data_IF_413551129412
#
_entry.id   IF_413551129412
#
_cell.length_a   1.000
_cell.length_b   1.000
_cell.length_c   1.000
_cell.angle_alpha   90.00
_cell.angle_beta   90.00
_cell.angle_gamma   90.00
#
_symmetry.space_group_name_H-M   'P 1'
#
loop_
_entity.id
_entity.type
_entity.pdbx_description
1 polymer ?
#
# COMPACT_ATOMS: atom_id res chain seq x y z
N UNK A 1 10.02 -2.43 -5.64
CA UNK A 1 11.38 -1.57 -5.82
C UNK A 1 11.61 -1.39 -4.15
N UNK A 2 11.03 -0.65 -3.53
CA UNK A 2 10.86 -0.66 -1.76
C UNK A 2 11.62 -1.69 -1.26
N UNK A 3 10.59 -2.42 -1.32
CA UNK A 3 10.92 -3.45 -0.11
C UNK A 3 12.48 -3.80 -0.79
N UNK A 4 12.92 -3.80 -1.92
CA UNK A 4 14.89 -4.33 -2.52
C UNK A 4 15.81 -3.68 -1.51
N UNK A 5 15.09 -1.86 -1.80
CA UNK A 5 15.91 -0.82 -1.36
C UNK A 5 16.00 -0.91 0.29
N UNK A 6 15.22 -1.66 0.92
CA UNK A 6 15.30 -1.85 2.59
C UNK A 6 16.18 -2.47 3.28
N UNK A 7 16.62 -3.51 2.04
CA UNK A 7 16.86 -5.01 2.42
C UNK A 7 18.70 -4.92 1.47
N UNK A 8 18.92 -3.62 0.85
CA UNK A 8 20.29 -3.73 0.36
C UNK A 8 20.92 -2.01 1.06
N UNK A 9 20.01 -1.38 1.65
CA UNK A 9 20.53 0.11 2.28
C UNK A 9 20.10 -0.03 3.73
N UNK A 10 21.87 0.01 4.53
CA UNK A 10 21.81 0.07 6.08
C UNK A 10 21.51 1.83 6.27
N UNK A 11 21.50 2.50 5.51
CA UNK A 11 21.14 3.91 5.89
C UNK A 11 20.29 4.67 4.78
N UNK A 12 20.01 5.36 4.83
CA UNK A 12 18.77 6.22 3.51
C UNK A 12 18.61 7.65 4.10
N UNK A 13 18.49 8.26 3.37
CA UNK A 13 18.74 9.71 3.67
C UNK A 13 16.96 10.03 3.71
N UNK A 14 16.04 10.69 4.65
CA UNK A 14 15.31 11.56 4.56
C UNK A 14 14.99 12.91 4.16
N UNK A 15 14.17 13.08 2.87
CA UNK A 15 14.32 14.41 2.14
C UNK A 15 12.89 14.86 2.52
N UNK A 16 12.78 15.56 3.40
CA UNK A 16 11.41 16.94 3.90
C UNK A 16 10.96 17.81 2.80
N UNK A 17 10.68 16.76 1.33
CA UNK A 17 10.37 17.86 0.03
C UNK A 17 9.49 17.41 -0.83
N UNK A 18 8.36 17.96 -0.71
CA UNK A 18 6.83 17.38 -1.56
C UNK A 18 7.40 17.01 -3.42
N UNK A 19 8.24 16.13 -3.76
CA UNK A 19 8.78 15.14 -4.87
C UNK A 19 7.83 15.19 -5.98
N UNK A 20 6.72 14.75 -5.09
CA UNK A 20 5.10 14.31 -6.29
C UNK A 20 4.00 15.04 -5.80
N UNK A 21 2.83 15.47 -6.51
CA UNK A 21 1.84 15.74 -5.94
C UNK A 21 1.22 14.34 -6.33
N UNK A 22 0.67 13.57 -5.37
CA UNK A 22 -0.39 12.73 -5.50
C UNK A 22 -1.64 13.03 -6.08
N UNK A 23 -2.26 12.78 -6.56
CA UNK A 23 -3.81 12.68 -7.37
C UNK A 23 -3.90 11.53 -7.35
N UNK A 24 -5.73 11.45 -7.45
CA UNK A 24 -6.69 10.85 -7.86
C UNK A 24 -7.51 11.12 -8.24
N UNK A 25 -7.73 10.22 -9.77
CA UNK A 25 -8.96 10.49 -10.88
C UNK A 25 -9.85 9.81 -10.37
N UNK A 26 -11.32 9.20 -10.82
CA UNK A 26 -12.07 8.43 -11.41
C UNK A 26 -11.28 7.31 -11.81
N UNK A 27 -10.87 7.04 -13.02
CA UNK A 27 -10.04 6.64 -13.40
C UNK A 27 -9.04 5.99 -13.50
N UNK A 28 -8.58 6.31 -12.12
CA UNK A 28 -7.28 5.41 -11.72
C UNK A 28 -6.93 4.83 -10.88
N UNK A 29 -5.69 3.80 -10.64
CA UNK A 29 -6.52 2.57 -9.68
C UNK A 29 -6.61 3.25 -8.23
N UNK A 30 -5.75 4.45 -8.10
CA UNK A 30 -6.16 5.30 -6.61
C UNK A 30 -7.30 5.27 -6.54
N UNK A 31 -8.30 5.84 -7.45
CA UNK A 31 -9.60 6.48 -7.65
C UNK A 31 -10.63 4.32 -7.53
N UNK A 32 -10.39 3.71 -8.37
CA UNK A 32 -11.12 2.78 -8.01
C UNK A 32 -10.40 1.98 -6.89
N UNK A 33 -9.36 2.08 -5.98
CA UNK A 33 -9.03 1.26 -4.43
C UNK A 33 -10.13 2.71 -3.54
N UNK A 34 -10.29 3.65 -3.97
CA UNK A 34 -11.14 4.35 -2.80
C UNK A 34 -12.39 3.79 -2.55
N UNK A 35 -13.00 2.83 -4.20
CA UNK A 35 -14.40 2.55 -4.13
C UNK A 35 -14.03 1.47 -3.76
N UNK A 36 -13.00 0.72 -3.39
CA UNK A 36 -12.97 -1.00 -3.52
C UNK A 36 -13.03 -1.86 -4.70
N UNK A 37 -13.05 -1.17 -5.73
CA UNK A 37 -12.99 -1.67 -6.85
C UNK A 37 -11.95 -2.30 -7.51
N UNK A 38 -10.17 -1.81 -6.72
CA UNK A 38 -9.28 -2.22 -7.91
C UNK A 38 -9.09 -4.16 -6.77
N UNK A 39 -9.50 -4.54 -7.56
CA UNK A 39 -9.49 -6.39 -6.75
C UNK A 39 -10.25 -6.69 -8.22
N UNK A 40 -9.71 -8.06 -8.54
CA UNK A 40 -9.96 -8.96 -9.29
C UNK A 40 -9.59 -10.78 -9.60
N UNK A 41 -10.01 -11.29 -10.76
CA UNK A 41 -9.45 -12.42 -10.42
C UNK A 41 -7.69 -11.98 -11.68
N UNK A 42 -6.87 -12.84 -11.38
CA UNK A 42 -5.19 -12.57 -11.45
C UNK A 42 -5.50 -13.42 -13.42
N UNK A 43 -6.17 -14.19 -13.83
CA UNK A 43 -6.47 -14.33 -15.27
C UNK A 43 -7.12 -13.98 -15.86
N UNK A 44 -7.92 -12.89 -15.21
CA UNK A 44 -9.28 -12.13 -16.43
C UNK A 44 -8.45 -10.75 -16.28
N UNK A 45 -7.93 -10.15 -14.86
CA UNK A 45 -7.83 -8.61 -15.12
C UNK A 45 -7.01 -8.08 -16.33
N UNK A 46 -7.13 -7.14 -16.41
CA UNK A 46 -6.03 -6.56 -17.62
C UNK A 46 -5.24 -6.00 -16.85
N UNK A 47 -5.07 -5.52 -15.99
CA UNK A 47 -3.98 -5.15 -14.89
C UNK A 47 -2.63 -6.20 -14.72
N UNK A 48 -3.44 -7.24 -14.41
CA UNK A 48 -2.52 -8.69 -14.26
C UNK A 48 -2.07 -9.25 -15.64
N UNK A 49 -2.67 -8.75 -16.90
CA UNK A 49 -2.27 -9.10 -18.19
C UNK A 49 -0.34 -9.48 -18.01
N UNK A 50 0.05 -8.69 -17.91
CA UNK A 50 1.79 -8.43 -17.67
C UNK A 50 2.09 -9.57 -16.81
N UNK A 51 1.37 -9.73 -16.01
CA UNK A 51 2.10 -10.85 -14.90
C UNK A 51 1.79 -12.03 -14.59
N UNK A 52 0.76 -12.58 -15.49
CA UNK A 52 0.29 -14.04 -15.63
C UNK A 52 1.29 -14.88 -15.77
N UNK A 53 2.77 -14.92 -16.35
CA UNK A 53 3.76 -15.79 -16.12
C UNK A 53 4.08 -16.04 -14.63
N UNK A 54 4.34 -14.84 -13.91
CA UNK A 54 4.87 -14.67 -12.48
C UNK A 54 4.21 -16.11 -11.62
N UNK A 55 5.06 -16.18 -11.50
CA UNK A 55 5.11 -17.55 -10.34
C UNK A 55 4.23 -16.94 -8.42
N UNK A 56 3.35 -17.43 -8.70
CA UNK A 56 2.17 -16.82 -7.69
C UNK A 56 2.83 -17.98 -6.26
N UNK A 57 2.96 -17.58 -5.37
CA UNK A 57 3.40 -18.14 -4.07
C UNK A 57 1.95 -18.81 -3.52
N UNK A 58 1.91 -20.45 -3.11
CA UNK A 58 0.96 -21.35 -2.78
C UNK A 58 0.47 -20.56 -1.42
N UNK A 59 1.34 -20.15 -1.07
CA UNK A 59 1.52 -19.51 0.60
C UNK A 59 0.53 -18.25 0.71
N UNK A 60 0.31 -17.45 -0.56
CA UNK A 60 -0.78 -16.58 -0.64
C UNK A 60 -1.80 -16.54 -1.62
N UNK A 61 -3.42 -16.19 -1.33
CA UNK A 61 -4.48 -16.21 -2.20
C UNK A 61 -4.42 -15.79 -3.34
N UNK A 62 -4.84 -16.41 -3.95
CA UNK A 62 -4.59 -16.60 -5.71
C UNK A 62 -5.61 -15.77 -5.87
N UNK A 63 -5.76 -14.11 -5.56
CA UNK A 63 -6.71 -13.16 -6.41
C UNK A 63 -5.90 -12.13 -6.46
N UNK A 64 -6.71 -10.96 -7.36
CA UNK A 64 -5.73 -9.46 -7.70
C UNK A 64 -6.15 -8.67 -6.09
N UNK A 65 -5.30 -8.46 -5.54
CA UNK A 65 -6.15 -7.05 -4.83
C UNK A 65 -4.71 -6.30 -4.30
N UNK A 66 -4.59 -4.96 -3.70
CA UNK A 66 -3.74 -3.96 -3.57
C UNK A 66 -3.05 -5.38 -2.47
N UNK A 67 -3.39 -5.59 -1.20
CA UNK A 67 -2.63 -6.38 -0.54
C UNK A 67 -2.08 -7.62 -1.24
N UNK A 68 -2.45 -8.64 -2.01
CA UNK A 68 -2.04 -9.37 -2.48
C UNK A 68 -1.11 -9.19 -3.07
N UNK A 69 -1.09 -8.28 -4.05
CA UNK A 69 -0.01 -7.67 -5.35
C UNK A 69 1.08 -7.52 -3.89
N UNK A 70 0.77 -6.20 -3.30
CA UNK A 70 1.97 -6.01 -2.09
C UNK A 70 2.50 -6.79 -1.32
N UNK A 71 1.71 -7.77 -1.45
CA UNK A 71 2.30 -8.94 -0.56
C UNK A 71 3.03 -10.10 -1.17
N UNK A 72 2.33 -10.17 -2.40
CA UNK A 72 3.45 -10.93 -3.27
C UNK A 72 5.18 -10.29 -3.84
N UNK A 73 4.77 -9.22 -4.04
CA UNK A 73 6.27 -8.69 -4.15
C UNK A 73 6.78 -8.29 -2.71
N UNK A 74 6.55 -8.07 -1.84
CA UNK A 74 7.49 -8.18 -0.19
C UNK A 74 7.75 -9.77 -0.25
N UNK A 75 7.04 -10.63 -0.33
CA UNK A 75 7.06 -12.34 -0.65
C UNK A 75 8.31 -12.77 -1.33
N UNK A 76 8.30 -12.11 -2.65
CA UNK A 76 9.29 -12.76 -3.86
C UNK A 76 10.90 -12.11 -3.56
N UNK A 77 10.33 -10.81 -3.10
CA UNK A 77 11.81 -9.96 -2.67
C UNK A 77 12.55 -10.71 -1.61
N UNK A 78 11.98 -10.57 -0.33
CA UNK A 78 12.40 -11.27 0.55
C UNK A 78 13.26 -13.07 0.32
N UNK A 79 12.49 -13.92 -0.58
CA UNK A 79 13.00 -14.99 -0.43
C UNK A 79 13.96 -15.01 -1.77
N UNK A 80 14.18 -14.23 -2.68
CA UNK A 80 15.41 -13.65 -3.35
C UNK A 80 16.34 -13.00 -2.38
N UNK A 81 16.23 -11.98 -1.99
CA UNK A 81 17.53 -11.20 -1.35
C UNK A 81 17.49 -11.43 0.11
N UNK A 82 16.67 -12.11 0.89
CA UNK A 82 16.68 -12.36 2.23
C UNK A 82 15.77 -13.39 2.78
N UNK A 83 16.43 -14.66 1.89
CA UNK A 83 15.35 -15.90 2.53
C UNK A 83 15.12 -16.29 3.92
N UNK A 84 16.05 -15.90 4.83
CA UNK A 84 15.99 -16.14 6.36
C UNK A 84 14.95 -15.38 7.32
N UNK A 85 14.92 -14.05 6.39
CA UNK A 85 14.18 -12.92 6.60
C UNK A 85 12.50 -13.34 6.15
N UNK A 86 12.56 -14.21 5.35
CA UNK A 86 11.05 -14.97 5.21
C UNK A 86 10.56 -15.62 6.21
N UNK A 87 11.03 -16.16 6.76
CA UNK A 87 9.92 -16.42 8.26
C UNK A 87 9.48 -15.36 9.03
N UNK A 88 9.84 -13.90 9.03
CA UNK A 88 9.27 -13.21 9.62
C UNK A 88 8.19 -12.46 8.95
N UNK A 89 7.97 -13.16 7.85
CA UNK A 89 6.71 -12.68 7.13
C UNK A 89 5.06 -12.73 7.61
N UNK A 90 4.18 -11.63 8.35
CA UNK A 90 3.37 -12.25 9.05
C UNK A 90 1.95 -12.74 8.38
N UNK A 91 2.40 -14.05 8.29
CA UNK A 91 1.07 -14.40 7.26
C UNK A 91 -0.53 -14.69 8.01
N UNK A 92 -0.63 -14.65 9.55
CA UNK A 92 -1.39 -14.45 10.23
C UNK A 92 -2.18 -12.92 10.18
N UNK A 93 -1.10 -11.67 10.27
CA UNK A 93 -2.04 -10.71 9.68
C UNK A 93 -2.32 -10.15 8.20
N UNK A 94 -1.35 -10.93 7.32
CA UNK A 94 -2.03 -10.50 5.81
C UNK A 94 -3.20 -11.61 5.44
N UNK A 95 -3.35 -13.00 6.12
CA UNK A 95 -4.56 -13.48 5.98
C UNK A 95 -5.87 -12.57 6.84
N UNK A 96 -5.73 -11.97 8.06
CA UNK A 96 -6.83 -11.37 8.67
C UNK A 96 -7.09 -10.49 8.13
N UNK A 97 -5.74 -9.18 7.23
CA UNK A 97 -6.61 -8.28 6.49
C UNK A 97 -7.31 -8.82 5.30
N UNK A 98 -7.12 -9.94 4.18
CA UNK A 98 -7.79 -10.40 3.19
C UNK A 98 -9.41 -10.71 3.66
N UNK A 99 -9.03 -11.16 4.54
CA UNK A 99 -10.78 -12.14 5.08
C UNK A 99 -11.81 -11.07 5.38
N UNK A 100 -11.03 -9.67 5.89
CA UNK A 100 -11.79 -9.05 6.52
C UNK A 100 -12.16 -7.45 5.19
N UNK A 101 -11.03 -7.46 4.28
CA UNK A 101 -11.49 -6.65 3.07
C UNK A 101 -11.66 -7.04 1.78
N UNK A 102 -11.57 -8.32 1.67
CA UNK A 102 -12.17 -8.87 0.39
C UNK A 102 -13.17 -10.59 0.94
N UNK A 103 -14.12 -10.24 1.47
CA UNK A 103 -14.74 -11.79 1.71
C UNK A 103 -15.59 -12.26 0.91
N UNK A 104 -15.56 -11.39 -0.61
CA UNK A 104 -15.81 -11.64 -1.92
C UNK A 104 -15.16 -12.63 -2.44
N UNK A 105 -13.78 -12.94 -1.76
CA UNK A 105 -12.60 -14.06 -2.10
C UNK A 105 -12.72 -15.23 -1.39
N UNK A 106 -13.35 -15.33 -0.75
CA UNK A 106 -13.46 -16.53 1.00
C UNK A 106 -12.97 -17.71 0.84
N UNK A 107 -13.29 -18.01 -0.84
CA UNK A 107 -13.15 -19.21 -1.28
C UNK A 107 -11.07 -19.64 -1.40
N UNK A 108 -10.89 -18.26 -2.26
CA UNK A 108 -9.64 -18.09 -2.42
C UNK A 108 -8.29 -18.05 -0.99
N UNK A 109 -9.31 -17.16 -0.18
CA UNK A 109 -8.51 -16.98 0.99
C UNK A 109 -8.59 -18.36 1.74
N UNK A 110 -9.62 -19.07 2.06
CA UNK A 110 -9.62 -20.12 2.68
C UNK A 110 -8.89 -21.34 1.91
N UNK A 111 -8.85 -21.65 0.86
CA UNK A 111 -8.13 -22.70 -0.15
C UNK A 111 -6.44 -22.64 0.38
N UNK A 112 -6.12 -21.20 0.51
CA UNK A 112 -4.65 -20.92 0.44
C UNK A 112 -4.36 -20.78 1.76
N UNK A 113 -5.20 -20.95 2.98
CA UNK A 113 -5.09 -20.94 4.54
C UNK A 113 -4.99 -22.25 4.89
N UNK A 114 -6.02 -22.88 4.22
CA UNK A 114 -5.96 -24.54 4.44
C UNK A 114 -4.98 -24.97 4.09
N UNK A 115 -3.99 -25.15 2.91
CA UNK A 115 -3.02 -25.02 2.25
C UNK A 115 -1.56 -25.45 3.55
N UNK A 116 -1.95 -24.07 3.92
CA UNK A 116 -1.21 -23.56 4.92
C UNK A 116 -0.99 -24.06 6.93
N UNK A 117 -1.95 -24.84 6.68
CA UNK A 117 -2.37 -26.01 8.09
C UNK A 117 -1.88 -26.87 7.39
N UNK A 118 -2.55 -27.20 6.19
CA UNK A 118 -1.92 -28.84 5.67
C UNK A 118 -0.18 -29.18 5.62
N UNK A 119 0.17 -28.35 5.41
CA UNK A 119 1.95 -28.31 5.22
C UNK A 119 2.15 -27.56 6.59
N UNK A 120 1.32 -27.41 7.61
CA UNK A 120 1.85 -27.47 8.66
C UNK A 120 2.94 -26.04 9.19
N UNK A 121 2.86 -25.20 8.14
CA UNK A 121 3.79 -23.71 8.28
C UNK A 121 3.22 -22.99 9.58
N UNK A 122 4.75 -22.96 10.44
CA UNK A 122 4.75 -22.48 11.45
C UNK A 122 4.29 -21.02 11.70
N UNK A 123 4.72 -20.04 10.49
CA UNK A 123 3.81 -18.85 10.28
C UNK A 123 2.78 -18.66 10.18
N UNK A 124 1.96 -19.49 10.23
CA UNK A 124 0.68 -19.42 9.80
C UNK A 124 -0.14 -20.26 11.05
N UNK A 125 -0.83 -19.35 11.64
CA UNK A 125 -1.83 -20.66 12.70
C UNK A 125 -3.69 -19.83 12.78
N UNK A 126 -4.49 -20.55 12.34
CA UNK A 126 -5.88 -20.24 12.50
C UNK A 126 -6.38 -19.27 13.71
N UNK A 127 -6.49 -20.07 15.23
CA UNK A 127 -6.42 -19.35 15.89
C UNK A 127 -5.69 -17.84 15.82
N UNK A 128 -4.60 -17.66 15.84
CA UNK A 128 -3.88 -16.63 15.68
C UNK A 128 -4.19 -15.58 14.64
N UNK A 129 -4.62 -16.22 13.35
CA UNK A 129 -5.42 -15.40 12.30
C UNK A 129 -6.62 -14.73 12.72
N UNK A 130 -7.36 -15.69 13.53
CA UNK A 130 -8.70 -14.74 14.24
C UNK A 130 -8.57 -13.68 14.99
N UNK A 131 -7.60 -13.54 16.15
CA UNK A 131 -6.58 -12.88 16.75
C UNK A 131 -6.48 -11.39 15.84
N UNK A 132 -5.46 -11.46 14.70
CA UNK A 132 -5.21 -10.42 13.72
C UNK A 132 -6.27 -10.23 13.23
N UNK A 133 -7.39 -10.81 12.55
CA UNK A 133 -8.95 -10.06 12.34
C UNK A 133 -9.24 -9.09 13.25
N UNK A 134 -9.50 -9.70 14.75
CA UNK A 134 -10.00 -8.69 16.10
C UNK A 134 -9.51 -7.25 16.14
N UNK A 135 -7.79 -7.58 15.76
CA UNK A 135 -7.42 -6.52 15.97
C UNK A 135 -7.52 -5.89 14.70
N UNK A 136 -7.25 -5.60 13.72
CA UNK A 136 -7.84 -5.09 12.62
C UNK A 136 -8.40 -4.69 12.49
N UNK A 137 -9.81 -5.02 12.45
CA UNK A 137 -11.46 -4.49 13.33
C UNK A 137 -11.23 -3.25 14.17
N UNK A 138 -10.41 -3.44 15.05
CA UNK A 138 -10.75 -2.54 16.17
C UNK A 138 -9.64 -1.19 15.12
N UNK A 139 -8.56 -1.46 14.53
CA UNK A 139 -8.15 -0.33 14.66
C UNK A 139 -8.33 0.23 13.19
N UNK A 140 -9.30 -0.18 12.34
CA UNK A 140 -10.13 -0.15 11.23
C UNK A 140 -11.46 0.70 11.71
N UNK A 141 -12.40 0.57 13.16
CA UNK A 141 -12.99 1.30 13.68
C UNK A 141 -12.36 2.72 14.09
N UNK A 142 -11.42 2.07 14.80
CA UNK A 142 -10.59 3.71 15.50
C UNK A 142 -10.36 4.72 14.32
N UNK A 143 -9.85 4.20 13.06
CA UNK A 143 -9.22 5.01 12.39
C UNK A 143 -10.58 5.23 11.75
N UNK A 144 -11.89 4.80 11.32
CA UNK A 144 -12.87 5.86 11.01
C UNK A 144 -13.57 6.79 12.39
N UNK A 145 -13.16 6.24 13.25
CA UNK A 145 -13.45 6.99 14.95
C UNK A 145 -12.92 8.44 14.56
N UNK A 146 -11.79 8.17 14.29
CA UNK A 146 -10.45 9.42 14.09
C UNK A 146 -11.07 10.49 12.76
N UNK A 147 -11.38 10.07 11.58
CA UNK A 147 -11.97 10.49 10.48
C UNK A 147 -13.50 11.29 10.85
N UNK A 148 -14.09 10.45 11.93
CA UNK A 148 -15.49 11.41 12.02
C UNK A 148 -14.79 12.91 12.82
N UNK A 149 -13.84 12.76 13.86
CA UNK A 149 -13.55 13.54 14.52
C UNK A 149 -12.56 14.63 13.97
N UNK A 150 -12.10 14.07 13.16
CA UNK A 150 -11.36 14.88 12.10
C UNK A 150 -11.59 15.08 10.56
N UNK A 151 -12.53 15.24 9.64
CA UNK A 151 -12.69 15.28 8.43
C UNK A 151 -12.60 15.85 7.48
N UNK A 152 -11.44 15.76 7.93
CA UNK A 152 -10.33 15.54 6.31
C UNK A 152 -9.64 14.36 5.53
N UNK A 153 -8.96 14.26 4.41
CA UNK A 153 -8.89 13.22 3.83
C UNK A 153 -7.83 12.53 4.27
N UNK A 154 -6.59 13.20 5.37
CA UNK A 154 -5.62 12.95 5.89
C UNK A 154 -6.13 13.01 7.14
N UNK A 155 -7.05 12.35 7.66
CA UNK A 155 -6.67 12.17 9.32
C UNK A 155 -6.56 13.84 9.68
N UNK A 156 -6.90 15.12 9.72
CA UNK A 156 -6.66 16.36 10.25
C UNK A 156 -5.05 17.15 9.44
N UNK A 157 -4.75 16.32 8.82
CA UNK A 157 -3.88 17.67 7.79
C UNK A 157 -4.50 18.40 7.27
N UNK A 158 -4.34 19.22 6.79
CA UNK A 158 -4.90 20.36 5.67
C UNK A 158 -4.64 19.50 4.34
N UNK A 159 -6.22 19.82 3.92
CA UNK A 159 -6.53 19.38 2.45
C UNK A 159 -6.72 20.75 1.93
N UNK A 160 -5.56 20.99 0.08
CA UNK A 160 -5.59 21.89 -0.51
C UNK A 160 -6.71 20.92 -1.69
N UNK A 161 -7.12 22.00 -2.22
CA UNK A 161 -7.98 21.67 -3.45
C UNK A 161 -9.69 21.35 -2.92
N UNK A 162 -10.90 21.07 -4.09
CA UNK A 162 -10.62 20.37 -5.52
C UNK A 162 -10.18 21.52 -6.10
N UNK A 163 -9.38 21.39 -7.15
CA UNK A 163 -8.71 21.84 -8.53
C UNK A 163 -9.13 21.47 -9.75
N UNK A 164 -9.38 22.32 -10.64
CA UNK A 164 -10.26 22.37 -11.93
C UNK A 164 -8.99 21.35 -12.74
N UNK A 165 -7.69 21.19 -12.64
CA UNK A 165 -6.55 20.76 -13.56
C UNK A 165 -4.98 21.01 -12.38
N UNK A 166 -4.72 19.98 -13.26
CA UNK A 166 -2.97 19.77 -12.54
C UNK A 166 -1.74 21.36 -12.44
N UNK A 167 -2.75 22.19 -13.41
CA UNK A 167 -1.85 23.44 -13.45
C UNK A 167 -1.90 24.43 -12.05
N UNK A 168 -3.44 24.48 -11.70
CA UNK A 168 -4.04 25.13 -10.59
C UNK A 168 -3.22 24.55 -8.86
N UNK A 169 -3.34 22.90 -8.97
CA UNK A 169 -2.68 22.22 -8.11
C UNK A 169 -1.46 22.74 -8.09
N UNK A 170 -0.11 22.74 -8.97
CA UNK A 170 0.82 22.99 -8.81
C UNK A 170 1.33 24.74 -8.65
N UNK A 171 0.08 25.58 -8.88
CA UNK A 171 0.35 27.35 -8.77
C UNK A 171 0.06 26.89 -7.11
N UNK A 172 -0.85 25.99 -6.40
CA UNK A 172 -0.81 26.11 -4.94
C UNK A 172 0.17 25.73 -4.10
N UNK A 173 1.10 24.30 -4.92
CA UNK A 173 2.03 23.96 -4.15
C UNK A 173 2.91 25.17 -4.07
N UNK A 174 3.61 25.60 -5.85
CA UNK A 174 4.27 26.17 -4.94
C UNK A 174 4.36 27.65 -4.28
N UNK A 175 3.50 28.20 -4.52
CA UNK A 175 2.59 29.45 -3.22
C UNK A 175 3.13 28.75 -1.72
N UNK A 176 2.55 27.53 -1.98
CA UNK A 176 2.96 26.96 -0.56
C UNK A 176 4.35 26.72 -0.29
N UNK A 177 5.18 26.05 -1.08
CA UNK A 177 6.56 25.66 -1.19
C UNK A 177 7.25 27.17 -0.45
N UNK A 178 6.97 28.33 -1.76
CA UNK A 178 7.66 29.64 -0.81
C UNK A 178 7.49 30.33 -0.11
N UNK A 179 6.43 30.01 0.66
CA UNK A 179 6.14 30.14 2.02
C UNK A 179 6.55 29.78 3.33
N UNK A 180 6.20 28.05 2.91
CA UNK A 180 7.29 27.27 3.64
C UNK A 180 9.08 27.56 3.76
N UNK A 181 9.38 27.72 2.46
CA UNK A 181 10.80 27.81 2.42
C UNK A 181 11.31 29.37 3.27
N UNK A 182 10.88 30.50 2.79
CA UNK A 182 10.81 31.64 3.52
C UNK A 182 10.87 30.93 5.63
N UNK A 183 9.47 30.25 6.09
CA UNK A 183 9.44 30.37 6.93
C UNK A 183 10.72 29.01 7.84
N UNK A 184 11.35 28.56 6.72
CA UNK A 184 12.43 27.34 7.23
C UNK A 184 13.84 27.73 6.94
N UNK A 185 13.95 29.28 5.99
CA UNK A 185 15.03 29.69 5.56
C UNK A 185 15.63 28.77 4.41
N UNK A 186 14.72 27.95 3.64
CA UNK A 186 15.02 27.46 2.73
C UNK A 186 15.47 28.07 1.62
N UNK A 187 16.84 28.62 0.98
CA UNK A 187 17.28 28.78 -0.31
C UNK A 187 17.12 27.88 -1.69
N UNK A 188 16.45 28.53 -2.60
CA UNK A 188 16.07 27.79 -4.11
C UNK A 188 16.90 28.51 -4.54
N UNK A 189 18.45 27.80 -4.85
CA UNK A 189 19.16 28.94 -5.77
C UNK A 189 18.45 28.52 -7.25
N UNK A 190 17.56 28.94 -7.90
CA UNK A 190 17.46 29.52 -9.12
C UNK A 190 19.04 29.74 -9.83
N UNK A 191 19.73 28.57 -10.21
CA UNK A 191 21.13 28.80 -10.86
C UNK A 191 20.65 27.70 -12.13
N UNK A 192 20.68 28.40 -13.56
CA UNK A 192 21.36 27.61 -14.33
C UNK A 192 19.44 28.51 -15.63
N UNK A 193 19.12 29.03 -16.05
CA UNK A 193 18.66 28.98 -17.72
C UNK A 193 19.35 30.27 -17.65
N UNK A 194 20.61 30.37 -18.34
CA UNK A 194 21.44 30.45 -19.32
C UNK A 194 22.54 29.91 -19.91
N UNK A 195 22.08 29.44 -21.00
CA UNK A 195 23.00 28.94 -22.00
C UNK A 195 22.33 28.22 -22.71
#
# INVERSE_FOLDING_TARGET
VSFGFALTYEDYYVIDFPFTIPGASSGSNTGRSAVNKHKGDIESDPHMIPFRNLSWPKELPYFFSVETVWGHAAWETLKQRSPDSLSGFNLNRFYAVCKVRHSDYKVAIGKAASGLVASNDKRYSSSASVLAQVKFVIELTITKLKRILHPTASNGMDVYGPFENVRYARQALDAKLDTEASAKGWCFNEKGSNE
#
